data_IF_675528391938
#
_entry.id   IF_675528391938
#
_cell.length_a   1.000
_cell.length_b   1.000
_cell.length_c   1.000
_cell.angle_alpha   90.00
_cell.angle_beta   90.00
_cell.angle_gamma   90.00
#
_symmetry.space_group_name_H-M   'P 1'
#
loop_
_entity.id
_entity.type
_entity.pdbx_description
1 polymer ?
#
# COMPACT_ATOMS: atom_id res chain seq x y z
N UNK A 1 14.03 -1.51 0.46
CA UNK A 1 12.69 -2.41 -0.41
C UNK A 1 12.32 -1.68 -1.51
N UNK A 2 12.06 -2.78 -2.75
CA UNK A 2 11.74 -2.40 -4.23
C UNK A 2 10.64 -3.11 -4.85
N UNK A 3 10.06 -2.84 -5.84
CA UNK A 3 8.57 -4.07 -6.16
C UNK A 3 8.85 -5.48 -6.48
N UNK A 4 9.89 -5.71 -6.55
CA UNK A 4 10.64 -6.30 -7.30
C UNK A 4 10.77 -8.00 -5.86
N UNK A 5 11.05 -7.03 -5.24
CA UNK A 5 11.55 -7.70 -3.69
C UNK A 5 10.01 -7.92 -2.80
N UNK A 6 9.33 -7.23 -3.27
CA UNK A 6 7.69 -7.36 -2.67
C UNK A 6 7.24 -8.70 -3.53
N UNK A 7 7.33 -8.09 -5.14
CA UNK A 7 6.51 -9.64 -5.73
C UNK A 7 6.85 -11.10 -5.05
N UNK A 8 8.46 -11.08 -4.95
CA UNK A 8 8.87 -12.15 -4.24
C UNK A 8 8.26 -12.58 -3.03
N UNK A 9 8.40 -11.81 -2.23
CA UNK A 9 7.56 -11.90 -0.66
C UNK A 9 6.13 -12.16 -0.78
N UNK A 10 5.28 -12.01 -1.78
CA UNK A 10 3.86 -11.72 -1.34
C UNK A 10 3.61 -13.45 -2.15
N UNK A 11 4.71 -13.55 -3.58
CA UNK A 11 4.87 -15.32 -4.02
C UNK A 11 4.96 -16.39 -3.01
N UNK A 12 6.11 -15.95 -1.92
CA UNK A 12 7.03 -16.83 -0.71
C UNK A 12 5.92 -16.91 0.67
N UNK A 13 5.47 -15.96 0.98
CA UNK A 13 5.04 -15.51 2.01
C UNK A 13 3.40 -16.05 1.97
N UNK A 14 2.56 -15.56 0.79
CA UNK A 14 1.02 -15.76 0.92
C UNK A 14 0.53 -17.24 1.11
N UNK A 15 0.39 -17.44 2.18
CA UNK A 15 -0.25 -18.96 3.23
C UNK A 15 -1.50 -19.16 2.75
N UNK A 16 -2.26 -18.03 2.15
CA UNK A 16 -3.84 -18.27 1.76
C UNK A 16 -4.96 -17.41 2.32
N UNK A 17 -4.72 -16.85 3.68
CA UNK A 17 -5.03 -15.64 4.31
C UNK A 17 -4.58 -14.66 4.75
N UNK A 18 -5.05 -13.61 5.40
CA UNK A 18 -4.33 -12.53 5.35
C UNK A 18 -4.52 -12.14 7.02
N UNK A 19 -3.45 -12.19 7.46
CA UNK A 19 -3.19 -12.21 9.01
C UNK A 19 -3.68 -11.13 10.19
N UNK A 20 -3.94 -9.93 9.04
CA UNK A 20 -4.00 -8.73 9.80
C UNK A 20 -5.24 -8.34 9.40
N UNK A 21 -6.14 -8.14 10.60
CA UNK A 21 -7.41 -7.95 10.66
C UNK A 21 -7.90 -6.21 10.71
N UNK A 22 -8.43 -5.40 9.51
CA UNK A 22 -8.70 -4.15 9.19
C UNK A 22 -10.34 -3.89 9.98
N UNK A 23 -10.29 -2.83 10.87
CA UNK A 23 -11.75 -2.45 11.23
C UNK A 23 -12.39 -1.25 9.98
N UNK A 24 -13.30 -1.81 9.33
CA UNK A 24 -14.36 -1.21 8.55
C UNK A 24 -15.36 -1.51 8.69
N UNK A 25 -16.19 -0.18 8.56
CA UNK A 25 -17.91 -0.76 8.58
C UNK A 25 -18.48 -1.89 7.96
N UNK A 26 -17.95 -2.44 6.80
CA UNK A 26 -18.32 -3.96 6.14
C UNK A 26 -17.23 -5.04 5.81
N UNK A 27 -18.49 -5.65 5.77
CA UNK A 27 -16.92 -7.08 5.32
C UNK A 27 -15.66 -6.54 4.28
N UNK A 28 -16.27 -6.04 2.80
CA UNK A 28 -16.13 -5.70 2.05
C UNK A 28 -14.90 -4.99 1.93
N UNK A 29 -14.99 -3.81 2.84
CA UNK A 29 -14.27 -2.53 2.91
C UNK A 29 -13.07 -3.46 4.19
N UNK A 30 -13.43 -4.16 5.16
CA UNK A 30 -12.46 -4.98 5.82
C UNK A 30 -11.45 -5.96 5.23
N UNK A 31 -12.07 -6.34 4.43
CA UNK A 31 -10.87 -6.99 3.11
C UNK A 31 -10.27 -6.65 3.05
N UNK A 32 -10.67 -4.99 1.82
CA UNK A 32 -9.59 -4.28 1.30
C UNK A 32 -8.72 -3.76 2.07
N UNK A 33 -8.87 -3.15 3.03
CA UNK A 33 -8.23 -3.10 4.43
C UNK A 33 -7.37 -3.96 5.05
N UNK A 34 -7.28 -4.89 5.34
CA UNK A 34 -6.76 -5.83 5.75
C UNK A 34 -5.43 -6.11 4.48
N UNK A 35 -5.76 -6.24 2.85
CA UNK A 35 -5.03 -6.42 1.91
C UNK A 35 -4.38 -5.21 1.90
N UNK A 36 -4.21 -4.01 2.03
CA UNK A 36 -3.76 -2.72 1.66
C UNK A 36 -2.45 -3.20 3.31
N UNK A 37 -3.41 -3.38 4.63
CA UNK A 37 -2.21 -3.42 5.36
C UNK A 37 -1.23 -4.78 5.72
N UNK A 38 -1.82 -5.90 5.27
CA UNK A 38 -0.79 -6.61 4.55
C UNK A 38 0.43 -6.65 3.42
N UNK A 39 -0.10 -5.48 1.97
CA UNK A 39 1.31 -5.00 1.51
C UNK A 39 2.01 -4.20 2.19
N UNK A 40 1.34 -3.28 3.29
CA UNK A 40 2.36 -2.49 3.91
C UNK A 40 3.50 -3.47 4.77
N UNK A 41 3.09 -4.44 5.23
CA UNK A 41 3.94 -5.10 5.84
C UNK A 41 4.95 -6.19 4.99
N UNK A 42 4.67 -6.34 3.89
CA UNK A 42 5.35 -7.06 2.72
C UNK A 42 6.27 -6.23 2.60
N UNK A 43 5.98 -4.71 1.97
CA UNK A 43 7.26 -3.62 1.79
C UNK A 43 8.09 -3.59 3.21
N UNK A 44 7.19 -3.39 4.43
CA UNK A 44 7.99 -2.93 5.55
C UNK A 44 8.86 -4.03 6.47
N UNK A 45 8.40 -5.41 5.42
CA UNK A 45 9.41 -6.47 6.33
C UNK A 45 8.77 -6.81 7.64
N UNK A 46 7.84 -6.66 8.01
CA UNK A 46 6.96 -6.65 9.10
C UNK A 46 5.71 -8.03 9.25
N UNK A 47 5.64 -8.70 7.98
CA UNK A 47 5.12 -9.88 8.29
C UNK A 47 4.38 -10.53 9.28
N UNK A 48 5.86 -10.97 10.13
CA UNK A 48 5.50 -11.58 11.59
C UNK A 48 5.80 -10.88 12.44
N UNK A 49 6.24 -9.67 12.51
CA UNK A 49 6.22 -8.54 13.58
C UNK A 49 5.08 -8.34 14.67
N UNK A 50 5.30 -9.54 15.52
CA UNK A 50 3.93 -9.02 16.89
C UNK A 50 4.05 -8.15 17.43
N UNK A 51 5.25 -7.16 17.46
CA UNK A 51 4.94 -5.89 18.28
C UNK A 51 4.97 -4.92 17.10
N UNK A 52 3.69 -3.92 17.53
CA UNK A 52 3.12 -3.16 16.59
C UNK A 52 4.07 -1.55 17.09
N UNK A 53 4.78 -1.76 17.73
CA UNK A 53 5.62 0.01 17.82
C UNK A 53 6.88 -0.61 17.27
N UNK A 54 7.23 -1.46 17.06
CA UNK A 54 8.16 -2.08 16.30
C UNK A 54 8.02 -1.92 14.51
N UNK A 55 6.94 -2.44 14.33
CA UNK A 55 6.28 -2.05 12.81
C UNK A 55 6.26 -0.61 13.08
N UNK A 56 5.73 0.18 13.56
CA UNK A 56 5.06 1.61 12.99
C UNK A 56 6.57 2.13 12.49
N UNK A 57 7.64 1.66 13.66
CA UNK A 57 8.72 2.16 13.22
C UNK A 57 9.65 1.62 11.76
N UNK A 58 9.29 0.47 11.32
CA UNK A 58 9.69 0.51 10.14
C UNK A 58 8.83 0.80 8.96
N UNK A 59 7.35 1.04 8.95
CA UNK A 59 6.40 1.35 8.05
C UNK A 59 6.66 3.27 7.98
N UNK A 60 7.36 3.81 8.77
CA UNK A 60 8.04 4.82 8.91
C UNK A 60 9.19 4.75 8.24
N UNK A 61 9.88 4.20 8.32
CA UNK A 61 11.14 3.92 7.79
C UNK A 61 11.19 3.59 5.71
N UNK A 62 10.09 2.74 5.78
CA UNK A 62 9.64 2.18 4.45
C UNK A 62 9.24 3.21 3.57
N UNK A 63 7.88 4.10 4.39
CA UNK A 63 7.35 4.79 3.43
C UNK A 63 7.50 6.16 3.40
N UNK A 64 7.14 7.24 2.45
CA UNK A 64 7.11 8.80 2.65
C UNK A 64 5.98 9.00 3.02
N UNK A 65 4.69 8.29 2.49
CA UNK A 65 3.42 8.64 2.84
C UNK A 65 2.83 7.35 2.80
N UNK A 66 1.86 7.17 3.90
CA UNK A 66 0.59 6.30 3.98
C UNK A 66 -0.39 7.12 4.03
N UNK A 67 -1.22 6.51 2.77
CA UNK A 67 -2.37 7.44 2.73
C UNK A 67 -4.06 7.53 3.21
N UNK A 68 -4.69 8.27 3.11
CA UNK A 68 -6.35 8.21 2.68
C UNK A 68 -7.06 7.80 2.00
N UNK A 69 -8.60 7.71 2.64
CA UNK A 69 -9.77 7.86 1.48
C UNK A 69 -9.97 8.65 0.32
N UNK A 70 -9.06 9.50 0.78
CA UNK A 70 -9.22 11.39 -0.25
C UNK A 70 -8.18 11.64 -1.13
N UNK A 71 -7.49 10.66 -0.63
CA UNK A 71 -5.76 11.42 -1.22
C UNK A 71 -5.24 10.19 -1.60
N UNK A 72 -5.76 9.82 -2.63
CA UNK A 72 -4.55 8.13 -3.37
C UNK A 72 -3.11 8.96 -3.63
N UNK A 73 -1.95 8.14 -3.67
CA UNK A 73 -2.03 7.07 -3.65
C UNK A 73 -2.11 5.78 -2.29
N UNK A 74 -2.20 5.32 -1.90
CA UNK A 74 -2.62 4.16 -0.45
C UNK A 74 -1.04 4.52 0.05
N UNK A 75 -0.28 3.99 -0.72
CA UNK A 75 1.17 4.52 -0.04
C UNK A 75 2.07 4.89 -1.51
N UNK A 76 3.17 5.45 -0.37
CA UNK A 76 4.54 5.79 -1.40
C UNK A 76 5.93 5.59 -0.99
N UNK A 77 6.47 4.70 -1.39
CA UNK A 77 7.85 4.34 -1.02
C UNK A 77 8.98 5.65 -0.78
N UNK A 78 9.74 5.54 0.48
CA UNK A 78 10.64 6.61 0.52
C UNK A 78 11.86 6.24 -0.30
N UNK A 79 11.87 7.41 -1.27
CA UNK A 79 12.73 7.29 -2.72
C UNK A 79 12.23 6.70 -3.77
N UNK A 80 11.14 6.28 -3.69
CA UNK A 80 10.55 5.28 -4.97
C UNK A 80 9.07 5.26 -5.15
N UNK A 81 8.62 4.20 -5.34
CA UNK A 81 6.97 4.08 -6.68
C UNK A 81 6.13 4.28 -5.31
N UNK A 82 4.96 5.28 -5.84
CA UNK A 82 3.49 4.71 -5.03
C UNK A 82 2.86 3.66 -5.44
N UNK A 83 2.12 3.41 -4.87
CA UNK A 83 1.57 2.12 -4.77
C UNK A 83 -0.26 2.29 -4.20
N UNK A 84 -0.60 1.64 -5.32
CA UNK A 84 -2.11 1.34 -5.07
C UNK A 84 -2.66 0.23 -4.62
N UNK A 85 -3.27 -0.44 -3.91
CA UNK A 85 -4.07 -1.75 -3.29
C UNK A 85 -5.60 -1.56 -4.00
N UNK A 86 -5.54 -2.98 -4.93
CA UNK A 86 -6.84 -3.27 -5.54
C UNK A 86 -7.84 -4.75 -5.34
N UNK A 87 -8.44 -4.89 -4.40
CA UNK A 87 -9.03 -6.37 -4.49
C UNK A 87 -9.94 -6.38 -5.26
N UNK A 88 -9.51 -7.47 -6.22
CA UNK A 88 -10.55 -7.81 -7.12
C UNK A 88 -10.98 -9.18 -6.90
N UNK A 89 -12.16 -9.00 -7.43
CA UNK A 89 -12.98 -10.53 -7.23
C UNK A 89 -13.14 -10.97 -8.61
N UNK A 90 -12.07 -12.43 -8.53
CA UNK A 90 -12.10 -13.06 -9.71
C UNK A 90 -11.09 -12.56 -11.10
N UNK A 91 -10.51 -13.66 -11.85
CA UNK A 91 -9.53 -13.67 -12.71
C UNK A 91 -9.74 -12.87 -13.81
N UNK A 92 -10.97 -12.51 -14.15
CA UNK A 92 -11.58 -12.23 -15.12
C UNK A 92 -12.70 -10.34 -14.26
N UNK A 93 -12.18 -10.41 -13.24
CA UNK A 93 -12.57 -8.95 -13.01
C UNK A 93 -11.77 -7.61 -13.75
N UNK A 94 -12.89 -6.89 -14.53
CA UNK A 94 -12.22 -5.14 -15.04
C UNK A 94 -12.01 -4.90 -13.98
N UNK A 95 -10.89 -4.54 -13.67
CA UNK A 95 -10.12 -3.74 -13.12
C UNK A 95 -10.52 -1.90 -13.58
N UNK A 96 -11.00 -1.32 -12.60
CA UNK A 96 -11.15 0.05 -13.04
C UNK A 96 -9.75 0.68 -12.85
N UNK A 97 -9.11 0.75 -13.71
CA UNK A 97 -8.18 2.01 -13.74
C UNK A 97 -8.59 3.39 -13.95
N UNK A 98 -8.84 4.21 -12.60
CA UNK A 98 -8.57 5.41 -12.96
C UNK A 98 -8.12 6.41 -13.39
N UNK A 99 -7.42 6.17 -14.30
CA UNK A 99 -6.57 6.73 -14.99
C UNK A 99 -6.48 7.81 -15.77
N UNK A 100 -6.61 8.79 -14.99
CA UNK A 100 -6.49 10.46 -15.57
C UNK A 100 -5.12 10.74 -15.43
N UNK A 101 -3.92 10.86 -16.44
CA UNK A 101 -3.24 11.65 -16.30
C UNK A 101 -2.76 12.75 -15.38
N UNK A 102 -1.93 12.78 -14.25
CA UNK A 102 -1.78 14.33 -13.34
C UNK A 102 -2.25 15.28 -14.69
N UNK A 103 -2.99 16.08 -13.96
CA UNK A 103 -3.68 17.53 -14.46
C UNK A 103 -2.57 18.36 -14.47
N UNK A 104 -1.61 18.47 -13.04
CA UNK A 104 -1.26 19.61 -12.79
C UNK A 104 0.39 18.82 -12.23
N UNK A 105 1.49 19.42 -12.89
CA UNK A 105 2.82 18.96 -12.36
C UNK A 105 3.45 19.82 -11.33
N UNK A 106 4.25 19.52 -10.60
CA UNK A 106 5.37 20.31 -9.69
C UNK A 106 6.30 20.56 -10.02
N UNK A 107 6.82 21.64 -10.30
CA UNK A 107 8.06 21.80 -11.09
C UNK A 107 9.24 22.24 -9.91
N UNK A 108 10.48 21.95 -9.65
CA UNK A 108 11.51 22.20 -8.86
C UNK A 108 11.22 23.70 -8.78
N UNK A 109 11.02 24.56 -9.49
CA UNK A 109 11.02 25.23 -9.66
C UNK A 109 9.77 26.48 -9.31
N UNK A 110 8.47 25.59 -8.74
CA UNK A 110 7.34 26.01 -8.35
C UNK A 110 7.63 27.12 -6.86
N UNK A 111 7.15 27.96 -6.79
CA UNK A 111 7.46 29.56 -5.92
C UNK A 111 6.34 29.18 -4.55
N UNK A 112 5.69 28.18 -4.74
CA UNK A 112 5.31 27.16 -3.96
C UNK A 112 5.48 25.74 -2.95
N UNK A 113 6.78 25.66 -3.35
CA UNK A 113 8.04 24.59 -2.65
C UNK A 113 8.52 25.50 -1.38
N UNK A 114 9.03 26.81 -1.61
CA UNK A 114 9.25 27.39 -0.55
C UNK A 114 8.92 28.02 0.74
#
# INVERSE_FOLDING_TARGET
>A
MNIINAIYRIVTSFGGELHRQSHGLNRANQMGGALEEWIKDVFADTLDSTDENDRLIKLSQTFSYLGNQNNPPDMILKHGDAIEVKKVIGKNATLALNSSYPKNKLHASSPLIT
#
